data_IF_158342337740
#
_entry.id   IF_158342337740
#
_cell.length_a   1.000
_cell.length_b   1.000
_cell.length_c   1.000
_cell.angle_alpha   90.00
_cell.angle_beta   90.00
_cell.angle_gamma   90.00
#
_symmetry.space_group_name_H-M   'P 1'
#
loop_
_entity.id
_entity.type
_entity.pdbx_description
1 polymer ?
#
# COMPACT_ATOMS: atom_id res chain seq x y z
N UNK A 1 46.91 -3.69 66.33
CA UNK A 1 45.15 -3.43 66.15
C UNK A 1 45.31 -2.96 64.89
N UNK A 2 45.03 -3.47 63.63
CA UNK A 2 44.31 -4.52 63.16
C UNK A 2 43.19 -4.53 62.72
N UNK A 3 43.33 -4.43 61.33
CA UNK A 3 42.11 -4.05 60.10
C UNK A 3 41.05 -3.23 60.01
N UNK A 4 40.90 -2.46 58.81
CA UNK A 4 40.77 -3.31 57.40
C UNK A 4 40.53 -1.77 56.54
N UNK A 5 41.36 -2.30 55.95
CA UNK A 5 41.98 -1.78 54.39
C UNK A 5 40.78 -2.02 53.56
N UNK A 6 39.57 -2.53 54.09
CA UNK A 6 38.90 -3.59 53.25
C UNK A 6 37.31 -3.56 53.31
N UNK A 7 37.23 -2.29 53.24
CA UNK A 7 35.60 -1.85 53.71
C UNK A 7 35.28 -0.71 52.25
N UNK A 8 35.80 -0.41 51.26
CA UNK A 8 35.42 -0.08 50.29
C UNK A 8 35.54 -1.29 48.82
N UNK A 9 34.43 -2.53 49.56
CA UNK A 9 33.64 -3.25 48.42
C UNK A 9 34.24 -3.13 47.26
N UNK A 10 35.30 -3.52 46.10
CA UNK A 10 34.88 -3.35 44.53
C UNK A 10 33.32 -4.24 44.11
N UNK A 11 32.73 -3.38 43.96
CA UNK A 11 31.16 -3.67 43.61
C UNK A 11 31.74 -3.70 41.78
N UNK A 12 32.25 -5.31 41.83
CA UNK A 12 32.45 -5.59 40.37
C UNK A 12 31.79 -5.81 39.93
N UNK A 13 30.43 -4.99 39.30
CA UNK A 13 29.49 -5.44 38.29
C UNK A 13 29.81 -4.90 36.67
N UNK A 14 30.46 -6.04 36.37
CA UNK A 14 31.20 -5.87 35.28
C UNK A 14 32.72 -5.82 34.90
N UNK A 15 32.89 -5.18 33.70
CA UNK A 15 34.31 -5.34 33.30
C UNK A 15 34.35 -3.63 33.13
N UNK A 16 33.15 -2.88 33.88
CA UNK A 16 33.73 -1.06 33.84
C UNK A 16 34.40 -0.63 34.72
N UNK A 17 34.95 -0.29 35.24
CA UNK A 17 35.07 0.61 36.75
C UNK A 17 34.17 1.53 36.76
N UNK A 18 34.09 2.20 38.01
CA UNK A 18 32.84 3.08 38.56
C UNK A 18 32.57 4.06 38.00
N UNK A 19 33.66 5.07 37.63
CA UNK A 19 33.84 5.87 36.49
C UNK A 19 33.52 6.06 35.38
N UNK A 20 33.47 4.76 34.74
CA UNK A 20 33.01 4.50 33.32
C UNK A 20 31.59 4.09 33.23
N UNK A 21 31.03 3.29 34.23
CA UNK A 21 29.57 3.17 34.64
C UNK A 21 28.86 4.31 35.26
N UNK A 22 29.25 5.32 35.87
CA UNK A 22 29.10 6.79 35.90
C UNK A 22 28.87 7.57 34.64
N UNK A 23 30.14 7.66 33.63
CA UNK A 23 29.74 8.06 32.51
C UNK A 23 29.23 8.23 31.69
N UNK A 24 28.97 6.71 31.25
CA UNK A 24 27.95 5.87 30.53
C UNK A 24 26.38 5.87 30.96
N UNK A 25 26.01 6.39 31.87
CA UNK A 25 24.78 6.23 32.90
C UNK A 25 24.52 8.16 32.79
N UNK A 26 25.10 8.80 32.71
CA UNK A 26 25.03 10.29 32.61
C UNK A 26 24.01 10.50 31.50
N UNK A 27 22.97 11.77 31.87
CA UNK A 27 21.86 11.72 31.29
C UNK A 27 22.39 12.39 29.65
N UNK A 28 23.37 13.07 29.54
CA UNK A 28 24.02 13.36 28.15
C UNK A 28 24.73 11.78 27.42
N UNK A 29 24.96 10.79 28.14
CA UNK A 29 25.39 10.24 27.53
C UNK A 29 24.38 8.73 27.20
N UNK A 30 23.51 8.81 28.08
CA UNK A 30 21.99 7.91 27.68
C UNK A 30 21.44 8.75 26.43
N UNK A 31 21.37 10.25 26.31
CA UNK A 31 20.74 10.92 25.27
C UNK A 31 21.58 10.35 24.09
N UNK A 32 22.86 10.67 24.23
CA UNK A 32 23.43 10.24 22.41
C UNK A 32 23.46 8.69 22.59
N UNK A 33 23.41 7.27 23.38
CA UNK A 33 22.89 6.66 22.84
C UNK A 33 21.39 6.22 22.63
N UNK A 34 20.53 7.37 23.31
CA UNK A 34 19.30 6.60 22.74
C UNK A 34 18.96 7.60 21.12
N UNK A 35 19.75 8.33 21.40
CA UNK A 35 19.65 9.17 19.97
C UNK A 35 20.79 8.26 18.97
N UNK A 36 21.88 7.55 19.33
CA UNK A 36 22.13 6.56 18.23
C UNK A 36 21.53 5.40 18.16
N UNK A 37 20.75 5.17 18.92
CA UNK A 37 19.33 3.87 18.98
C UNK A 37 18.49 4.01 18.13
N UNK A 38 17.71 5.68 18.25
CA UNK A 38 16.39 5.37 17.94
C UNK A 38 17.15 6.39 16.67
N UNK A 39 18.02 6.00 15.83
CA UNK A 39 18.85 6.86 15.03
C UNK A 39 18.66 7.57 13.43
N UNK A 40 16.35 6.95 13.41
CA UNK A 40 16.06 7.68 12.85
C UNK A 40 14.49 8.04 13.43
N UNK A 41 14.45 9.70 13.25
CA UNK A 41 12.75 9.69 13.42
C UNK A 41 11.76 8.59 13.18
N UNK A 42 10.67 7.67 13.61
CA UNK A 42 10.01 6.59 13.02
C UNK A 42 9.11 7.44 12.10
N UNK A 43 9.85 7.82 10.76
CA UNK A 43 8.83 8.23 9.90
C UNK A 43 7.91 6.98 9.65
N UNK A 44 6.48 7.78 10.58
CA UNK A 44 5.75 6.71 10.25
C UNK A 44 5.27 7.32 9.08
N UNK A 45 4.64 6.85 7.68
CA UNK A 45 4.09 7.57 6.70
C UNK A 45 2.71 6.97 6.59
N UNK A 46 2.06 7.93 6.75
CA UNK A 46 0.52 7.15 6.78
C UNK A 46 0.20 7.24 5.63
N UNK A 47 -1.05 5.90 4.74
CA UNK A 47 -1.62 6.31 4.36
C UNK A 47 -2.80 6.71 4.14
N UNK A 48 -3.49 7.99 3.08
CA UNK A 48 -4.84 8.81 2.73
C UNK A 48 -6.11 8.46 2.55
N UNK A 49 -7.00 9.08 2.46
CA UNK A 49 -8.14 8.96 1.77
C UNK A 49 -8.13 9.77 1.04
N UNK A 50 -8.02 9.43 -0.82
CA UNK A 50 -7.77 10.41 -1.42
C UNK A 50 -8.95 10.40 -2.33
N UNK A 51 -9.51 11.37 -2.49
CA UNK A 51 -11.05 11.11 -2.87
C UNK A 51 -10.62 12.58 -4.51
N UNK A 52 -10.98 12.00 -5.71
CA UNK A 52 -11.43 13.01 -6.71
C UNK A 52 -12.81 13.72 -7.06
N UNK A 53 -13.45 14.36 -8.01
CA UNK A 53 -14.42 14.51 -8.66
C UNK A 53 -14.94 13.96 -9.60
N UNK A 54 -15.93 14.29 -10.09
CA UNK A 54 -16.83 14.26 -11.15
C UNK A 54 -16.26 14.77 -12.55
N UNK A 55 -14.67 14.88 -12.15
CA UNK A 55 -14.16 15.46 -13.76
C UNK A 55 -12.67 14.96 -13.77
N UNK A 56 -12.04 15.27 -15.03
CA UNK A 56 -10.57 14.83 -14.93
C UNK A 56 -9.40 15.77 -13.66
N UNK A 57 -9.44 14.54 -12.98
CA UNK A 57 -8.29 14.55 -11.98
C UNK A 57 -6.89 14.06 -12.42
N UNK A 58 -6.05 14.69 -11.52
CA UNK A 58 -4.54 13.73 -11.60
C UNK A 58 -4.65 13.44 -10.24
N UNK A 59 -4.53 12.59 -9.41
CA UNK A 59 -4.29 12.47 -8.71
C UNK A 59 -3.08 11.03 -7.76
N UNK A 60 -2.85 11.73 -7.04
CA UNK A 60 -1.35 10.97 -6.15
C UNK A 60 -1.12 10.73 -4.79
N UNK A 61 -0.60 9.91 -4.99
CA UNK A 61 -0.82 9.38 -3.50
C UNK A 61 0.67 9.59 -2.74
N UNK A 62 1.07 8.78 -1.77
CA UNK A 62 2.45 9.39 -0.24
C UNK A 62 2.95 8.05 -0.73
N UNK A 63 3.72 7.83 0.23
CA UNK A 63 4.63 6.61 0.92
C UNK A 63 3.82 5.18 1.50
N UNK A 64 2.67 5.57 1.62
CA UNK A 64 2.31 4.90 2.67
C UNK A 64 0.50 4.37 2.28
N UNK A 65 -0.29 3.60 3.12
CA UNK A 65 -1.22 2.75 2.43
C UNK A 65 -2.48 3.43 1.93
N UNK A 66 -2.43 3.64 0.55
CA UNK A 66 -3.91 5.04 0.46
C UNK A 66 -4.86 4.02 -0.15
N UNK A 67 -6.37 5.05 -0.31
CA UNK A 67 -7.19 4.80 -0.47
C UNK A 67 -7.40 5.86 -1.52
N UNK A 68 -7.77 5.57 -2.91
CA UNK A 68 -7.87 6.74 -4.31
C UNK A 68 -8.73 6.29 -5.05
N UNK A 69 -9.82 7.48 -4.35
CA UNK A 69 -11.31 7.18 -5.56
C UNK A 69 -11.13 8.12 -6.88
N UNK A 70 -11.50 8.05 -7.63
CA UNK A 70 -10.97 9.05 -9.09
C UNK A 70 -12.72 9.60 -8.83
N UNK A 71 -14.08 9.00 -8.91
CA UNK A 71 -14.92 8.82 -9.64
C UNK A 71 -15.39 9.08 -11.35
N UNK A 72 -16.03 9.87 -11.45
CA UNK A 72 -16.30 10.22 -12.95
C UNK A 72 -15.37 10.62 -13.42
N UNK A 73 -14.69 10.29 -14.84
CA UNK A 73 -13.37 11.06 -15.20
C UNK A 73 -13.04 10.62 -15.98
N UNK A 74 -11.59 10.93 -16.55
CA UNK A 74 -10.78 10.07 -16.85
C UNK A 74 -9.53 9.97 -16.37
N UNK A 75 -9.45 10.08 -15.17
CA UNK A 75 -8.42 10.11 -14.08
C UNK A 75 -6.89 9.67 -14.75
N UNK A 76 -6.07 10.12 -14.08
CA UNK A 76 -4.85 9.90 -14.12
C UNK A 76 -4.24 9.54 -12.57
N UNK A 77 -4.02 8.15 -11.70
CA UNK A 77 -3.88 7.66 -10.78
C UNK A 77 -2.48 6.96 -10.53
N UNK A 78 -2.28 7.87 -9.50
CA UNK A 78 -0.83 7.37 -9.06
C UNK A 78 -0.52 7.09 -7.57
N UNK A 79 -0.63 5.95 -7.14
CA UNK A 79 -0.42 5.59 -5.79
C UNK A 79 0.90 5.45 -4.98
N UNK A 80 2.24 5.87 -5.70
CA UNK A 80 3.14 5.85 -4.49
C UNK A 80 3.76 4.45 -3.89
N UNK A 81 4.91 4.97 -2.93
CA UNK A 81 5.18 3.45 -2.28
C UNK A 81 3.48 3.64 -1.42
N UNK A 82 3.49 2.32 -0.76
CA UNK A 82 2.51 1.33 0.21
C UNK A 82 1.85 0.40 -0.89
N UNK A 83 1.07 -0.62 -0.29
CA UNK A 83 0.01 -1.15 -0.39
C UNK A 83 -1.48 -0.23 -0.84
N UNK A 84 -1.59 0.08 -1.78
CA UNK A 84 -2.73 1.16 -2.59
C UNK A 84 -3.71 0.45 -2.81
N UNK A 85 -5.04 1.44 -2.78
CA UNK A 85 -6.55 0.93 -2.67
C UNK A 85 -6.87 1.92 -3.71
N UNK A 86 -6.91 1.18 -5.14
CA UNK A 86 -8.22 1.98 -6.21
C UNK A 86 -9.39 1.45 -6.46
N UNK A 87 -10.80 2.13 -5.79
CA UNK A 87 -11.71 2.17 -5.76
C UNK A 87 -12.74 2.30 -6.75
N UNK A 88 -13.56 1.24 -7.52
CA UNK A 88 -14.71 1.79 -8.11
C UNK A 88 -15.98 1.04 -7.60
N UNK A 89 -16.84 2.13 -7.83
CA UNK A 89 -18.08 1.90 -6.84
C UNK A 89 -19.41 1.58 -8.27
N UNK A 90 -18.86 1.71 -9.25
CA UNK A 90 -20.29 2.29 -10.45
C UNK A 90 -19.18 2.37 -11.55
N UNK A 91 -20.08 1.45 -12.71
CA UNK A 91 -19.32 1.39 -14.47
C UNK A 91 -19.26 2.62 -14.90
N UNK A 92 -20.06 3.60 -14.23
CA UNK A 92 -19.89 5.41 -14.67
C UNK A 92 -17.65 5.88 -14.27
N UNK A 93 -17.09 5.06 -13.23
CA UNK A 93 -15.71 5.48 -13.06
C UNK A 93 -15.09 5.13 -14.53
N UNK A 94 -15.49 4.59 -15.14
CA UNK A 94 -14.91 4.24 -16.37
C UNK A 94 -13.92 5.04 -16.81
N UNK A 95 -12.81 5.03 -17.44
CA UNK A 95 -11.69 5.63 -18.20
C UNK A 95 -10.16 6.27 -17.52
N UNK A 96 -10.11 5.39 -16.57
CA UNK A 96 -9.15 5.54 -15.79
C UNK A 96 -7.64 5.18 -15.90
N UNK A 97 -6.28 5.97 -15.70
CA UNK A 97 -5.40 5.72 -16.24
C UNK A 97 -4.59 5.28 -14.63
N UNK A 98 -4.17 3.94 -14.22
CA UNK A 98 -3.28 3.69 -13.08
C UNK A 98 -1.62 4.05 -13.76
N UNK A 99 -0.98 4.47 -12.99
CA UNK A 99 0.74 4.68 -13.49
C UNK A 99 1.29 3.78 -12.80
N UNK A 100 1.53 3.37 -12.00
CA UNK A 100 2.17 2.99 -11.00
C UNK A 100 1.67 1.72 -9.92
N UNK A 101 0.78 1.35 -10.89
CA UNK A 101 0.05 -0.22 -10.03
C UNK A 101 1.08 -1.14 -10.00
N UNK A 102 1.40 -2.11 -8.53
CA UNK A 102 2.44 -2.77 -8.04
C UNK A 102 1.74 -4.14 -7.97
N UNK A 103 1.83 -5.17 -8.36
CA UNK A 103 0.68 -6.71 -8.50
C UNK A 103 1.64 -7.16 -7.25
N UNK A 104 0.28 -7.31 -5.92
CA UNK A 104 0.91 -8.19 -4.96
C UNK A 104 0.73 -7.41 -4.16
N UNK A 105 1.24 -6.30 -4.25
CA UNK A 105 0.78 -4.73 -2.91
C UNK A 105 -0.31 -4.22 -2.95
N UNK A 106 -0.42 -3.87 -4.56
CA UNK A 106 -2.18 -2.68 -4.57
C UNK A 106 -2.85 -3.97 -4.89
N UNK A 107 -4.07 -3.08 -4.74
CA UNK A 107 -5.59 -3.63 -5.31
C UNK A 107 -6.34 -2.69 -6.02
N UNK A 108 -7.24 -2.96 -6.75
CA UNK A 108 -8.30 -2.89 -7.90
C UNK A 108 -9.50 -3.30 -6.64
N UNK A 109 -9.82 -2.39 -5.97
CA UNK A 109 -11.51 -2.46 -5.48
C UNK A 109 -12.47 -2.41 -6.34
N UNK A 110 -13.18 -3.80 -6.61
CA UNK A 110 -14.56 -3.28 -7.13
C UNK A 110 -15.57 -4.25 -6.71
N UNK A 111 -15.97 -4.78 -5.76
CA UNK A 111 -17.02 -5.39 -4.65
C UNK A 111 -18.29 -4.83 -4.90
N UNK A 112 -18.16 -3.05 -4.60
CA UNK A 112 -19.56 -2.58 -4.46
C UNK A 112 -20.29 -2.68 -6.39
N UNK A 113 -18.79 -2.14 -7.57
CA UNK A 113 -19.07 -2.06 -8.80
C UNK A 113 -20.09 -3.63 -8.64
N UNK A 114 -19.23 -4.96 -8.68
CA UNK A 114 -20.02 -5.79 -8.84
C UNK A 114 -21.47 -6.36 -8.67
N UNK A 115 -21.40 -5.69 -7.22
CA UNK A 115 -22.49 -5.71 -6.60
C UNK A 115 -23.55 -5.79 -7.50
N UNK A 116 -23.54 -3.89 -7.83
CA UNK A 116 -24.67 -3.21 -8.97
C UNK A 116 -24.82 -3.91 -10.27
N UNK A 117 -23.90 -4.81 -10.47
CA UNK A 117 -23.89 -5.20 -12.03
C UNK A 117 -24.68 -6.50 -11.34
N UNK A 118 -24.90 -7.16 -10.45
CA UNK A 118 -25.45 -8.34 -10.09
C UNK A 118 -24.54 -9.86 -10.00
N UNK A 119 -23.60 -9.48 -10.06
CA UNK A 119 -22.16 -10.39 -10.13
C UNK A 119 -22.11 -11.36 -8.73
N UNK A 120 -22.13 -12.44 -8.21
CA UNK A 120 -22.87 -13.78 -7.11
C UNK A 120 -21.50 -14.53 -7.02
N UNK A 121 -20.54 -14.22 -8.25
CA UNK A 121 -19.33 -15.43 -8.00
C UNK A 121 -18.16 -14.75 -7.00
N UNK A 122 -17.48 -15.78 -6.69
CA UNK A 122 -16.41 -15.71 -6.48
C UNK A 122 -14.68 -14.68 -6.43
N UNK A 123 -14.77 -14.97 -8.06
CA UNK A 123 -13.35 -14.66 -8.76
C UNK A 123 -14.08 -14.33 -10.12
N UNK A 124 -14.19 -12.96 -10.76
CA UNK A 124 -15.07 -12.45 -12.01
C UNK A 124 -14.00 -12.41 -12.64
N UNK A 125 -12.71 -12.48 -12.55
CA UNK A 125 -11.75 -12.83 -13.67
C UNK A 125 -12.01 -14.72 -14.01
N UNK A 126 -12.48 -15.65 -13.45
CA UNK A 126 -12.44 -17.09 -13.67
C UNK A 126 -13.54 -17.22 -14.44
N UNK A 127 -15.04 -16.05 -13.82
CA UNK A 127 -16.19 -16.63 -14.25
C UNK A 127 -16.20 -15.23 -15.30
N UNK A 128 -14.96 -15.06 -16.48
CA UNK A 128 -15.35 -14.17 -17.76
C UNK A 128 -16.18 -12.51 -17.42
N UNK A 129 -16.20 -12.31 -16.28
CA UNK A 129 -16.58 -11.00 -16.40
C UNK A 129 -15.60 -9.71 -16.91
N UNK A 130 -14.43 -10.07 -15.69
CA UNK A 130 -13.25 -9.10 -15.98
C UNK A 130 -12.04 -9.80 -17.22
N UNK A 131 -11.87 -9.08 -17.87
CA UNK A 131 -10.68 -9.88 -18.88
C UNK A 131 -9.32 -8.77 -19.22
N UNK A 132 -8.52 -9.06 -20.12
CA UNK A 132 -7.18 -7.96 -19.58
C UNK A 132 -6.69 -8.52 -21.44
N UNK A 133 -6.61 -7.09 -21.83
CA UNK A 133 -5.62 -6.98 -22.92
C UNK A 133 -4.73 -5.74 -22.67
N UNK A 134 -3.69 -6.55 -23.41
CA UNK A 134 -2.24 -5.55 -23.19
C UNK A 134 -2.20 -5.13 -24.50
N UNK A 135 -2.01 -3.17 -24.69
CA UNK A 135 -1.49 -2.87 -25.94
C UNK A 135 -0.39 -2.05 -25.58
N UNK A 136 1.00 -1.96 -25.83
CA UNK A 136 2.44 -1.24 -26.00
C UNK A 136 2.70 -0.78 -24.61
N UNK A 137 2.65 -2.03 -24.16
CA UNK A 137 3.02 -1.51 -22.59
C UNK A 137 1.95 -1.15 -21.79
N UNK A 138 0.55 -0.73 -21.93
CA UNK A 138 -0.28 -1.16 -21.10
C UNK A 138 -1.43 -2.01 -21.28
N UNK A 139 -1.77 -2.36 -19.73
CA UNK A 139 -3.03 -3.52 -19.57
C UNK A 139 -4.37 -2.87 -19.61
N UNK A 140 -5.32 -3.40 -20.32
CA UNK A 140 -6.65 -3.10 -20.62
C UNK A 140 -7.57 -4.21 -19.04
N UNK A 141 -7.87 -3.28 -18.35
CA UNK A 141 -9.00 -4.35 -17.75
C UNK A 141 -10.44 -3.46 -18.41
N UNK A 142 -11.30 -4.76 -18.74
CA UNK A 142 -12.51 -4.64 -19.46
C UNK A 142 -13.32 -5.36 -18.75
N UNK A 143 -14.71 -4.96 -18.66
CA UNK A 143 -15.83 -5.54 -17.51
C UNK A 143 -17.06 -5.81 -18.36
N UNK A 144 -17.33 -6.97 -18.69
CA UNK A 144 -18.88 -7.45 -19.40
C UNK A 144 -19.76 -7.12 -18.39
N UNK A 145 -20.16 -6.71 -18.11
CA UNK A 145 -21.40 -5.96 -17.01
C UNK A 145 -22.78 -7.42 -17.60
N UNK A 146 -22.90 -7.84 -17.87
CA UNK A 146 -24.07 -8.50 -18.44
C UNK A 146 -23.44 -10.14 -18.51
N UNK A 147 -22.33 -10.32 -17.98
CA UNK A 147 -21.77 -11.35 -17.73
C UNK A 147 -21.27 -12.46 -18.98
N UNK A 148 -20.92 -13.89 -19.04
CA UNK A 148 -20.67 -14.52 -20.00
C UNK A 148 -21.51 -14.83 -21.10
N UNK A 149 -22.83 -15.15 -20.11
CA UNK A 149 -23.86 -15.46 -20.83
C UNK A 149 -24.57 -14.32 -21.54
N UNK A 150 -23.72 -13.68 -21.13
CA UNK A 150 -25.16 -12.08 -21.87
C UNK A 150 -24.64 -11.63 -23.32
N UNK A 151 -25.61 -10.66 -23.83
CA UNK A 151 -25.36 -10.15 -25.10
C UNK A 151 -24.74 -9.22 -25.40
N UNK A 152 -24.16 -8.46 -24.85
CA UNK A 152 -23.18 -7.14 -24.18
C UNK A 152 -22.01 -8.33 -24.38
N UNK A 153 -20.52 -7.47 -24.34
CA UNK A 153 -19.55 -7.64 -24.64
C UNK A 153 -18.75 -6.61 -23.61
N UNK A 154 -17.40 -7.42 -22.69
CA UNK A 154 -16.71 -6.31 -22.20
C UNK A 154 -16.46 -5.40 -22.80
N UNK A 155 -16.31 -3.98 -22.16
CA UNK A 155 -15.27 -2.88 -22.46
C UNK A 155 -14.80 -2.64 -21.48
N UNK A 156 -13.79 -1.88 -21.81
CA UNK A 156 -12.65 -1.44 -21.49
C UNK A 156 -13.07 -0.18 -20.13
N UNK A 157 -12.91 -0.50 -19.33
CA UNK A 157 -13.26 0.26 -17.89
C UNK A 157 -11.80 0.82 -17.00
N UNK A 158 -10.56 0.12 -17.36
CA UNK A 158 -9.81 1.06 -16.73
C UNK A 158 -8.61 0.46 -17.48
N UNK A 159 -7.25 1.63 -17.23
CA UNK A 159 -5.88 1.04 -17.96
C UNK A 159 -4.67 0.90 -16.80
N UNK A 160 -3.95 0.10 -16.91
CA UNK A 160 -2.54 -0.20 -16.14
C UNK A 160 -1.30 0.10 -16.51
N UNK A 161 -0.74 1.25 -16.83
CA UNK A 161 0.96 1.35 -17.63
C UNK A 161 1.52 0.39 -16.74
N UNK A 162 2.60 -0.25 -17.69
CA UNK A 162 3.63 -1.45 -17.08
C UNK A 162 3.54 -2.39 -16.26
N UNK A 163 2.50 -2.73 -16.61
CA UNK A 163 2.20 -3.98 -15.60
C UNK A 163 1.27 -5.04 -16.88
N UNK A 164 1.69 -6.36 -16.75
CA UNK A 164 1.45 -7.39 -17.02
C UNK A 164 0.13 -8.15 -17.13
N UNK A 165 -0.56 -8.85 -18.32
CA UNK A 165 -1.77 -9.11 -18.04
C UNK A 165 -1.62 -10.69 -16.94
N UNK A 166 -0.24 -11.25 -17.38
CA UNK A 166 0.01 -12.60 -16.44
C UNK A 166 0.10 -11.78 -14.69
N UNK A 167 0.89 -10.61 -14.86
CA UNK A 167 0.38 -10.11 -13.10
C UNK A 167 -0.79 -10.17 -13.02
N UNK A 168 -1.98 -10.06 -13.33
CA UNK A 168 -2.77 -9.22 -13.43
C UNK A 168 -3.72 -10.70 -13.50
N UNK A 169 -3.88 -11.73 -13.60
CA UNK A 169 -4.16 -13.16 -13.58
C UNK A 169 -4.44 -12.99 -12.18
N UNK A 170 -3.52 -12.68 -11.09
CA UNK A 170 -3.67 -12.86 -9.66
C UNK A 170 -5.05 -12.61 -9.18
N UNK A 171 -5.92 -13.23 -8.78
CA UNK A 171 -6.92 -12.31 -7.98
C UNK A 171 -6.88 -11.71 -6.44
N UNK A 172 -5.64 -11.42 -6.56
CA UNK A 172 -5.04 -11.30 -5.00
C UNK A 172 -4.77 -10.08 -4.83
N UNK A 173 -4.70 -8.86 -6.82
CA UNK A 173 -4.93 -7.48 -6.86
C UNK A 173 -6.07 -7.35 -7.14
N UNK A 174 -7.45 -7.89 -6.22
CA UNK A 174 -8.86 -7.64 -6.22
C UNK A 174 -9.34 -7.75 -5.68
N UNK A 175 -10.32 -6.62 -5.41
CA UNK A 175 -11.20 -6.84 -4.27
C UNK A 175 -12.54 -7.30 -5.11
N UNK A 176 -12.79 -8.47 -5.00
CA UNK A 176 -14.02 -8.69 -5.57
C UNK A 176 -15.31 -8.86 -4.31
#
# INVERSE_FOLDING_TARGET
MGETSDDLLEVTVGTKDIEQVVAENTGSALDDQIESGVGEDIEVTLGEEIEGTRRRDTLTGTDGDDTITGFQGRDILTGGEGSDRFVYDSLLDAGDIIKDFDPGSDQIILTELLDRIGYEGENAISDDYIKFTSRGGTTMISIDADGPDGSGRARTFIALEGVSEDALNDPSNFGF
#
